data_IF_844229772185
#
_entry.id   IF_844229772185
#
_cell.length_a   1.000
_cell.length_b   1.000
_cell.length_c   1.000
_cell.angle_alpha   90.00
_cell.angle_beta   90.00
_cell.angle_gamma   90.00
#
_symmetry.space_group_name_H-M   'P 1'
#
loop_
_entity.id
_entity.type
_entity.pdbx_description
1 polymer ?
#
# COMPACT_ATOMS: atom_id res chain seq x y z
N UNK A 1 -14.83 19.42 -14.71
CA UNK A 1 -13.94 17.93 -14.39
C UNK A 1 -13.74 18.08 -12.73
N UNK A 2 -13.47 16.77 -11.74
CA UNK A 2 -13.14 16.97 -10.79
C UNK A 2 -11.67 16.29 -10.39
N UNK A 3 -10.50 17.07 -9.59
CA UNK A 3 -9.75 16.66 -9.26
C UNK A 3 -9.85 15.90 -7.75
N UNK A 4 -9.31 14.59 -7.84
CA UNK A 4 -9.19 13.87 -6.50
C UNK A 4 -7.74 12.90 -6.47
N UNK A 5 -6.98 13.80 -6.88
CA UNK A 5 -5.26 13.13 -7.33
C UNK A 5 -5.05 12.71 -5.66
N UNK A 6 -5.58 12.74 -4.51
CA UNK A 6 -4.98 12.70 -3.09
C UNK A 6 -4.00 14.15 -2.66
N UNK A 7 -2.43 13.02 -2.59
CA UNK A 7 -1.36 13.75 -1.94
C UNK A 7 -1.34 15.18 -3.23
N UNK A 8 -1.67 14.52 -4.76
CA UNK A 8 -1.05 15.62 -5.56
C UNK A 8 -2.07 16.39 -6.25
N UNK A 9 -3.20 17.01 -5.17
CA UNK A 9 -4.70 17.70 -5.71
C UNK A 9 -3.93 19.23 -5.93
N UNK A 10 -2.64 19.31 -5.21
CA UNK A 10 -1.95 20.76 -5.84
C UNK A 10 -1.78 20.41 -6.99
N UNK A 11 -0.17 19.56 -7.43
CA UNK A 11 -0.05 19.47 -8.57
C UNK A 11 -0.97 19.89 -9.72
N UNK A 12 -2.17 19.26 -9.68
CA UNK A 12 -3.11 19.32 -11.06
C UNK A 12 -3.94 20.37 -10.98
N UNK A 13 -3.89 21.11 -9.53
CA UNK A 13 -4.58 22.16 -9.38
C UNK A 13 -3.53 23.16 -10.74
N UNK A 14 -2.43 23.40 -10.06
CA UNK A 14 -1.20 23.69 -10.86
C UNK A 14 -1.82 23.85 -12.24
N UNK A 15 -2.11 22.91 -13.06
CA UNK A 15 -2.03 23.15 -14.51
C UNK A 15 -2.95 23.54 -14.88
N UNK A 16 -4.36 24.34 -13.75
CA UNK A 16 -5.33 25.06 -14.19
C UNK A 16 -5.25 26.27 -13.68
N UNK A 17 -3.85 26.95 -12.99
CA UNK A 17 -3.62 28.26 -12.49
C UNK A 17 -4.51 28.21 -11.51
N UNK A 18 -4.71 27.12 -10.62
CA UNK A 18 -5.47 27.05 -9.29
C UNK A 18 -4.23 26.93 -8.53
N UNK A 19 -4.34 27.02 -6.92
CA UNK A 19 -3.99 27.03 -5.86
C UNK A 19 -4.51 26.33 -5.04
N UNK A 20 -3.81 25.39 -4.35
CA UNK A 20 -4.40 24.50 -3.23
C UNK A 20 -3.23 24.32 -2.39
N UNK A 21 -2.97 24.70 -0.90
CA UNK A 21 -2.80 24.44 0.45
C UNK A 21 -2.49 23.08 1.12
N UNK A 22 -1.65 22.61 0.56
CA UNK A 22 -1.73 20.95 1.23
C UNK A 22 -0.72 20.61 1.95
N UNK A 23 -0.54 20.27 3.06
CA UNK A 23 0.20 19.93 4.08
C UNK A 23 0.83 18.64 4.27
N UNK A 24 1.72 18.02 3.69
CA UNK A 24 2.27 16.80 3.70
C UNK A 24 2.52 15.56 5.18
N UNK A 25 2.40 14.88 5.70
CA UNK A 25 2.49 14.27 6.41
C UNK A 25 2.79 12.70 6.46
N UNK A 26 3.91 12.24 6.46
CA UNK A 26 4.32 11.01 6.27
C UNK A 26 3.95 10.15 7.29
N UNK A 27 3.26 8.98 6.94
CA UNK A 27 2.98 7.80 8.46
C UNK A 27 3.56 6.51 8.13
N UNK A 28 4.56 6.09 8.88
CA UNK A 28 4.93 4.82 8.70
C UNK A 28 4.57 3.45 9.48
N UNK A 29 4.84 2.62 8.41
CA UNK A 29 4.06 1.42 9.28
C UNK A 29 5.22 0.00 9.11
N UNK A 30 5.01 -0.34 10.27
CA UNK A 30 6.14 -2.00 10.57
C UNK A 30 4.97 -3.12 10.38
N UNK A 31 5.86 -3.77 9.65
CA UNK A 31 5.20 -5.32 9.57
C UNK A 31 5.92 -6.44 10.23
N UNK A 32 5.57 -7.29 11.47
CA UNK A 32 5.96 -8.43 11.99
C UNK A 32 5.80 -9.71 11.39
N UNK A 33 6.90 -10.36 11.18
CA UNK A 33 6.72 -11.84 11.13
C UNK A 33 5.29 -12.71 11.04
N UNK A 34 5.20 -12.14 12.56
CA UNK A 34 3.80 -13.41 13.22
C UNK A 34 3.02 -12.23 13.92
N UNK A 35 1.80 -12.74 13.63
CA UNK A 35 0.59 -12.54 14.34
C UNK A 35 0.61 -12.08 15.72
N UNK A 36 0.90 -11.61 15.90
CA UNK A 36 0.86 -10.58 17.74
C UNK A 36 -0.33 -10.66 18.55
N UNK A 37 -1.03 -10.11 17.80
CA UNK A 37 -2.75 -9.95 18.39
C UNK A 37 -3.76 -10.84 17.38
N UNK A 38 -4.68 -10.90 18.41
CA UNK A 38 -6.05 -11.29 17.58
C UNK A 38 -7.01 -9.86 16.78
N UNK A 39 -7.16 -9.33 17.34
CA UNK A 39 -7.53 -8.21 17.56
C UNK A 39 -6.90 -6.67 17.50
N UNK A 40 -7.78 -5.54 17.20
CA UNK A 40 -6.66 -4.23 17.01
C UNK A 40 -6.48 -4.24 18.91
N UNK A 41 -5.42 -3.26 18.80
CA UNK A 41 -4.83 -2.51 20.23
C UNK A 41 -4.69 -1.81 20.03
N UNK A 42 -5.00 -0.79 20.81
CA UNK A 42 -4.86 0.86 20.81
C UNK A 42 -4.71 1.31 21.92
N UNK A 43 -3.41 2.07 22.22
CA UNK A 43 -3.32 2.80 22.98
C UNK A 43 -4.25 3.76 23.64
N UNK A 44 -5.61 4.18 25.02
CA UNK A 44 -5.72 4.81 25.08
C UNK A 44 -5.02 6.28 25.85
N UNK A 45 -4.69 6.87 24.51
CA UNK A 45 -3.98 8.29 25.21
C UNK A 45 -4.19 9.62 24.11
N UNK A 46 -3.64 10.45 24.23
CA UNK A 46 -3.79 11.80 22.93
C UNK A 46 -3.29 11.40 22.05
N UNK A 47 -3.06 10.97 20.16
CA UNK A 47 -2.57 10.35 19.01
C UNK A 47 -0.97 10.85 19.08
N UNK A 48 -0.39 9.56 19.02
CA UNK A 48 1.48 9.28 19.41
C UNK A 48 1.84 8.50 18.00
N UNK A 49 2.70 8.28 18.27
CA UNK A 49 3.83 7.14 17.04
C UNK A 49 3.61 5.90 17.77
N UNK A 50 3.28 4.61 16.87
CA UNK A 50 3.24 3.72 17.52
C UNK A 50 2.12 3.17 18.09
N UNK A 51 1.47 4.17 17.82
CA UNK A 51 -0.19 3.58 19.13
C UNK A 51 -0.97 2.65 18.56
N UNK A 52 -1.23 2.34 17.34
CA UNK A 52 -1.63 0.86 16.87
C UNK A 52 -1.15 -0.28 16.41
N UNK A 53 -1.63 -1.25 16.53
CA UNK A 53 -1.37 -2.79 16.87
C UNK A 53 -2.33 -3.20 15.71
N UNK A 54 -2.55 -4.10 14.61
CA UNK A 54 -3.50 -4.33 13.79
C UNK A 54 -3.27 -5.78 13.45
N UNK A 55 -3.68 -6.96 13.52
CA UNK A 55 -3.97 -8.04 12.85
C UNK A 55 -3.90 -7.96 11.71
N UNK A 56 -3.06 -8.78 10.79
CA UNK A 56 -3.07 -8.22 8.87
C UNK A 56 -2.80 -10.25 8.53
N UNK A 57 -3.63 -11.06 9.17
CA UNK A 57 -3.36 -12.67 8.17
C UNK A 57 -2.44 -13.00 9.19
N UNK A 58 -1.08 -13.38 8.92
CA UNK A 58 -0.58 -14.08 9.86
C UNK A 58 0.37 -13.55 10.25
N UNK A 59 0.26 -11.97 9.62
CA UNK A 59 1.26 -10.86 10.51
C UNK A 59 0.69 -9.81 11.22
N UNK A 60 1.11 -9.12 12.02
CA UNK A 60 1.14 -7.69 12.69
C UNK A 60 1.38 -6.59 11.69
N UNK A 61 0.65 -5.30 12.22
CA UNK A 61 0.95 -3.84 11.26
C UNK A 61 0.95 -3.03 12.74
N UNK A 62 2.30 -2.82 12.78
CA UNK A 62 2.34 -1.78 14.04
C UNK A 62 2.87 -0.17 13.24
N UNK A 63 2.24 0.62 14.37
CA UNK A 63 2.40 2.14 13.82
C UNK A 63 1.04 2.94 14.51
N UNK A 64 0.57 4.20 13.04
CA UNK A 64 1.91 5.05 12.49
C UNK A 64 2.75 5.54 13.64
N UNK A 65 3.97 6.03 12.47
CA UNK A 65 4.31 7.43 12.52
C UNK A 65 3.77 8.94 12.16
N UNK A 66 4.81 10.13 12.09
CA UNK A 66 3.78 10.75 11.66
C UNK A 66 5.30 12.27 12.11
N UNK A 67 5.33 12.53 10.70
CA UNK A 67 6.70 13.09 10.04
C UNK A 67 6.38 14.31 8.95
N UNK A 68 6.40 15.57 8.99
CA UNK A 68 5.83 16.77 8.03
C UNK A 68 7.26 16.81 7.09
N UNK A 69 6.63 16.53 5.62
CA UNK A 69 7.28 16.61 4.65
C UNK A 69 7.29 17.84 3.77
N UNK A 70 8.18 18.33 2.74
CA UNK A 70 7.65 19.48 1.54
C UNK A 70 7.01 19.37 0.59
N UNK A 71 7.63 17.25 0.06
CA UNK A 71 7.07 17.06 -1.27
C UNK A 71 6.14 15.58 -0.68
N UNK A 72 4.93 15.42 -1.55
CA UNK A 72 4.26 14.02 -1.35
C UNK A 72 5.67 12.78 -2.53
N UNK A 73 6.45 13.16 -2.79
CA UNK A 73 7.14 12.18 -3.52
C UNK A 73 8.48 11.46 -2.48
N UNK A 74 9.27 10.11 -2.99
CA UNK A 74 10.28 9.75 -2.64
C UNK A 74 10.22 9.42 -1.26
N UNK A 75 8.68 8.85 -0.86
CA UNK A 75 8.19 8.74 0.75
C UNK A 75 9.51 7.40 0.95
N UNK A 76 10.04 7.16 2.25
CA UNK A 76 10.80 5.97 2.47
C UNK A 76 10.65 6.22 3.87
N UNK A 77 10.31 5.21 4.88
CA UNK A 77 10.17 4.77 5.54
C UNK A 77 12.21 4.48 6.14
N UNK A 78 12.15 5.44 7.64
CA UNK A 78 13.45 5.58 8.36
C UNK A 78 13.98 5.13 9.07
N UNK A 79 15.36 4.49 9.76
CA UNK A 79 15.07 3.45 10.44
C UNK A 79 14.80 4.57 11.75
N UNK A 80 14.91 5.29 11.93
CA UNK A 80 14.48 6.88 13.37
C UNK A 80 13.57 6.06 13.39
N UNK A 81 12.82 5.89 12.63
CA UNK A 81 10.91 6.32 12.84
C UNK A 81 10.77 3.99 12.80
N UNK A 82 11.34 3.43 12.52
CA UNK A 82 11.46 2.03 12.96
C UNK A 82 11.66 1.90 13.98
N UNK A 83 13.02 2.85 14.62
CA UNK A 83 13.13 2.46 16.38
C UNK A 83 12.15 3.37 17.22
N UNK A 84 11.54 4.37 16.85
CA UNK A 84 10.37 5.32 17.49
C UNK A 84 9.44 4.46 17.80
N UNK A 85 8.76 3.75 16.17
CA UNK A 85 7.45 2.96 16.51
C UNK A 85 7.39 1.89 17.29
N UNK A 86 9.05 1.24 17.27
CA UNK A 86 9.46 -0.07 18.10
C UNK A 86 8.86 0.34 19.45
N UNK A 87 9.99 1.57 20.04
CA UNK A 87 9.81 2.11 21.57
C UNK A 87 8.80 2.47 21.60
N UNK A 88 7.64 2.90 21.38
CA UNK A 88 6.49 3.40 21.84
C UNK A 88 5.52 2.62 21.69
N UNK A 89 5.66 1.37 20.70
CA UNK A 89 4.52 0.04 20.16
C UNK A 89 5.14 -0.77 21.79
N UNK A 90 6.34 -1.00 21.93
CA UNK A 90 6.52 -2.00 23.37
C UNK A 90 5.90 -1.69 24.43
N UNK A 91 5.48 -1.01 25.02
CA UNK A 91 4.61 -1.12 26.21
C UNK A 91 3.15 -1.55 25.81
N UNK A 92 2.68 -1.38 24.27
CA UNK A 92 1.32 -2.33 24.39
C UNK A 92 1.41 -4.01 24.45
N UNK A 93 2.74 -4.20 23.49
CA UNK A 93 3.19 -5.68 23.03
C UNK A 93 4.34 -6.02 23.62
N UNK A 94 5.22 -6.61 24.67
CA UNK A 94 6.34 -6.10 24.88
C UNK A 94 7.14 -7.06 23.75
N UNK A 95 6.51 -8.07 23.19
CA UNK A 95 7.24 -9.05 22.11
C UNK A 95 7.57 -8.26 21.19
N UNK A 96 6.89 -7.11 20.73
CA UNK A 96 7.86 -6.26 19.61
C UNK A 96 9.14 -5.74 19.72
N UNK A 97 9.60 -5.65 21.14
CA UNK A 97 10.66 -5.14 21.19
C UNK A 97 12.11 -6.27 20.96
N UNK A 98 11.60 -7.81 20.52
CA UNK A 98 12.56 -8.64 20.00
C UNK A 98 11.94 -9.32 18.80
N UNK A 99 10.29 -9.30 18.33
CA UNK A 99 9.87 -9.59 17.41
C UNK A 99 10.78 -9.42 15.92
N UNK A 100 10.97 -10.14 15.20
CA UNK A 100 11.58 -9.76 13.61
C UNK A 100 10.39 -9.12 12.80
N UNK A 101 10.87 -8.18 12.07
CA UNK A 101 10.35 -6.95 11.29
C UNK A 101 10.49 -7.94 9.70
N UNK A 102 9.60 -7.69 8.85
CA UNK A 102 9.63 -8.39 7.76
C UNK A 102 9.50 -7.30 6.54
N UNK A 103 8.92 -5.59 6.89
CA UNK A 103 8.77 -4.76 5.81
C UNK A 103 8.44 -3.79 6.90
N UNK A 104 8.41 -2.48 6.15
CA UNK A 104 8.11 -1.03 6.61
C UNK A 104 7.51 -0.88 5.22
N UNK A 105 6.45 -0.05 5.07
CA UNK A 105 6.09 1.09 4.09
C UNK A 105 5.32 2.32 4.74
N UNK A 106 5.65 3.42 4.08
CA UNK A 106 5.22 5.02 4.68
C UNK A 106 3.98 5.12 3.29
N UNK A 107 3.22 5.82 3.64
CA UNK A 107 2.49 6.64 3.02
C UNK A 107 2.49 8.17 3.23
N UNK A 108 2.06 8.92 2.71
CA UNK A 108 1.31 10.63 3.21
C UNK A 108 0.10 10.76 3.10
N UNK A 109 -0.34 11.81 3.71
CA UNK A 109 -1.71 11.97 4.05
C UNK A 109 -1.83 13.69 3.89
N UNK A 110 -2.94 13.69 2.91
CA UNK A 110 -2.77 15.34 2.12
C UNK A 110 -3.49 15.61 3.52
N UNK A 111 -3.40 16.82 4.45
CA UNK A 111 -3.62 17.27 5.03
C UNK A 111 -4.07 19.11 4.38
N UNK A 112 -5.52 19.44 4.70
CA UNK A 112 -5.79 20.81 4.63
C UNK A 112 -5.38 21.79 5.35
N UNK A 113 -4.38 22.91 4.91
CA UNK A 113 -4.30 23.62 6.12
C UNK A 113 -5.33 24.63 6.25
N UNK A 114 -6.21 24.89 7.31
CA UNK A 114 -7.07 26.08 6.96
C UNK A 114 -6.10 26.83 8.47
N UNK A 115 -6.42 28.11 7.91
CA UNK A 115 -5.86 29.72 8.92
C UNK A 115 -5.69 29.61 10.13
N UNK A 116 -6.40 29.14 10.70
CA UNK A 116 -6.47 28.48 12.40
C UNK A 116 -5.10 27.32 12.57
N UNK A 117 -4.77 26.97 11.74
CA UNK A 117 -4.13 25.53 12.05
C UNK A 117 -2.44 25.84 11.37
N UNK A 118 -2.19 26.71 10.86
CA UNK A 118 -0.83 27.29 9.67
C UNK A 118 0.18 27.54 10.91
N UNK A 119 0.11 27.53 12.22
CA UNK A 119 1.22 27.39 12.82
C UNK A 119 1.79 26.30 13.47
N UNK A 120 0.35 25.09 13.86
CA UNK A 120 0.33 23.84 13.97
C UNK A 120 1.72 22.76 13.85
N UNK A 121 2.33 22.84 14.93
CA UNK A 121 3.98 21.57 14.38
C UNK A 121 3.22 20.23 14.70
N UNK A 122 2.35 20.08 15.04
CA UNK A 122 1.95 18.44 15.42
C UNK A 122 0.59 17.87 14.35
N UNK A 123 1.13 17.32 13.55
CA UNK A 123 -0.10 17.23 12.32
C UNK A 123 -1.22 16.79 12.25
N UNK A 124 -1.01 15.83 14.24
CA UNK A 124 -2.23 15.24 14.82
C UNK A 124 -3.27 15.71 14.90
N UNK A 125 -3.01 16.95 15.22
CA UNK A 125 -4.32 17.82 15.53
C UNK A 125 -4.84 18.75 14.21
N UNK A 126 -4.16 18.54 13.29
CA UNK A 126 -4.70 18.82 12.02
C UNK A 126 -6.30 17.96 11.49
N UNK A 127 -7.09 18.51 11.48
CA UNK A 127 -8.43 18.30 11.31
C UNK A 127 -8.35 16.93 9.58
N UNK A 128 -8.11 15.58 9.73
CA UNK A 128 -9.07 15.06 8.60
C UNK A 128 -10.17 14.83 8.00
N UNK A 129 -10.72 16.46 7.78
CA UNK A 129 -11.88 16.12 7.47
C UNK A 129 -11.38 16.43 5.66
N UNK A 130 -12.60 16.44 4.88
CA UNK A 130 -12.58 16.97 3.47
C UNK A 130 -13.29 18.02 3.35
N UNK A 131 -12.45 18.89 1.84
CA UNK A 131 -13.24 19.86 1.47
C UNK A 131 -13.17 19.90 0.01
N UNK A 132 -14.56 20.19 -0.67
CA UNK A 132 -14.60 20.37 -1.47
C UNK A 132 -14.32 22.15 -2.07
N UNK A 133 -13.68 22.21 -2.68
CA UNK A 133 -13.05 23.24 -3.65
C UNK A 133 -13.43 23.92 -4.92
N UNK A 134 -14.10 24.50 -4.84
CA UNK A 134 -14.81 25.29 -6.06
C UNK A 134 -13.39 26.16 -6.64
N UNK A 135 -13.33 26.29 -7.49
CA UNK A 135 -12.43 27.00 -8.62
C UNK A 135 -12.87 28.06 -9.57
N UNK A 136 -14.33 28.38 -9.72
CA UNK A 136 -14.07 29.64 -10.25
C UNK A 136 -14.24 30.78 -9.81
N UNK A 137 -14.01 30.96 -8.39
CA UNK A 137 -13.56 31.83 -7.28
C UNK A 137 -11.84 32.20 -7.91
N UNK A 138 -11.40 31.45 -8.47
CA UNK A 138 -10.09 31.40 -9.21
C UNK A 138 -10.25 31.85 -10.53
N UNK A 139 -11.49 32.45 -11.17
CA UNK A 139 -11.34 32.39 -12.85
C UNK A 139 -11.22 30.45 -13.75
N UNK A 140 -11.53 29.87 -12.26
CA UNK A 140 -11.64 28.25 -13.41
C UNK A 140 -12.90 27.38 -13.23
N UNK A 141 -13.79 28.35 -14.44
CA UNK A 141 -15.16 27.25 -14.51
C UNK A 141 -14.73 25.87 -14.17
N UNK A 142 -16.20 25.03 -13.99
CA UNK A 142 -16.03 23.67 -14.55
C UNK A 142 -15.20 22.74 -13.82
N UNK A 143 -14.03 23.72 -12.84
CA UNK A 143 -12.86 23.17 -12.02
C UNK A 143 -13.18 22.61 -10.77
N UNK A 144 -14.15 21.45 -9.75
CA UNK A 144 -13.56 21.19 -8.68
C UNK A 144 -12.35 20.63 -7.89
N UNK A 145 -11.85 20.38 -6.92
CA UNK A 145 -10.60 19.78 -5.67
C UNK A 145 -11.41 19.02 -4.93
N UNK A 146 -11.38 17.77 -4.99
CA UNK A 146 -11.72 16.99 -3.42
C UNK A 146 -10.42 17.20 -2.69
N UNK A 147 -10.15 17.50 -1.61
CA UNK A 147 -8.83 17.75 -0.97
C UNK A 147 -9.18 17.61 0.65
N UNK A 148 -8.23 16.84 1.13
CA UNK A 148 -7.65 15.89 2.49
C UNK A 148 -8.33 14.54 2.79
N UNK A 149 -9.84 14.58 3.88
CA UNK A 149 -10.49 13.53 4.11
C UNK A 149 -9.66 11.77 4.60
N UNK A 150 -10.24 10.70 4.96
CA UNK A 150 -9.76 9.47 5.07
C UNK A 150 -9.95 8.51 4.46
N UNK A 151 -9.65 7.42 4.44
CA UNK A 151 -10.33 6.00 3.49
C UNK A 151 -11.63 5.94 4.34
N UNK A 152 -12.39 6.01 5.23
CA UNK A 152 -13.69 5.52 5.87
C UNK A 152 -14.39 6.65 5.35
N UNK A 153 -14.09 7.55 5.08
CA UNK A 153 -15.74 8.65 4.21
C UNK A 153 -15.37 8.68 2.46
N UNK A 154 -14.04 8.30 2.24
CA UNK A 154 -14.53 8.20 0.73
C UNK A 154 -15.35 8.07 0.00
N UNK A 155 -16.28 7.23 0.48
CA UNK A 155 -17.89 6.70 -0.10
C UNK A 155 -18.48 8.79 -0.14
N UNK A 156 -19.16 9.27 1.31
CA UNK A 156 -19.06 10.34 1.76
C UNK A 156 -18.70 11.47 0.74
N UNK A 157 -17.31 11.67 0.64
CA UNK A 157 -16.51 12.82 -0.73
C UNK A 157 -16.95 12.59 -1.78
N UNK A 158 -16.91 11.50 -2.43
CA UNK A 158 -17.52 11.15 -3.70
C UNK A 158 -19.01 11.40 -3.73
N UNK A 159 -20.46 10.89 -3.12
CA UNK A 159 -21.16 11.30 -2.86
C UNK A 159 -21.13 13.24 -2.62
N UNK A 160 -20.53 13.74 -2.24
CA UNK A 160 -20.40 15.27 -1.83
C UNK A 160 -20.18 16.12 -3.40
N UNK A 161 -19.16 15.54 -3.77
CA UNK A 161 -18.65 15.43 -5.27
C UNK A 161 -19.42 15.51 -6.50
N UNK A 162 -20.03 14.43 -6.35
CA UNK A 162 -21.43 14.19 -7.43
C UNK A 162 -22.92 15.03 -7.05
N UNK A 163 -22.56 15.71 -5.52
CA UNK A 163 -23.91 15.73 -5.53
C UNK A 163 -23.69 17.49 -6.16
N UNK A 164 -22.74 18.06 -5.97
CA UNK A 164 -22.28 19.35 -6.50
C UNK A 164 -22.23 19.50 -8.56
N UNK A 165 -21.68 18.20 -8.86
CA UNK A 165 -21.93 18.38 -10.43
C UNK A 165 -23.57 17.91 -10.70
N UNK A 166 -24.25 17.04 -10.40
CA UNK A 166 -25.51 17.23 -10.55
C UNK A 166 -26.63 18.41 -10.51
N UNK A 167 -26.05 19.19 -9.32
CA UNK A 167 -26.91 20.80 -9.15
C UNK A 167 -26.56 21.51 -10.20
N UNK A 168 -24.79 21.64 -10.64
CA UNK A 168 -24.31 22.01 -12.03
C UNK A 168 -24.84 21.82 -13.14
N UNK A 169 -25.12 20.74 -13.53
CA UNK A 169 -25.59 19.98 -14.68
C UNK A 169 -27.47 20.39 -14.50
N UNK A 170 -27.99 20.61 -13.73
CA UNK A 170 -29.05 20.85 -13.28
C UNK A 170 -29.87 19.49 -13.70
N UNK A 171 -29.05 18.48 -13.40
CA UNK A 171 -29.76 16.69 -12.81
C UNK A 171 -30.20 16.02 -11.99
N UNK A 172 -31.29 15.32 -11.67
CA UNK A 172 -31.68 14.88 -10.07
C UNK A 172 -31.10 13.31 -10.15
N UNK A 173 -30.04 13.49 -9.38
CA UNK A 173 -29.94 11.94 -9.37
C UNK A 173 -29.22 11.67 -8.50
N UNK A 174 -30.19 11.30 -7.24
CA UNK A 174 -30.17 11.09 -5.45
C UNK A 174 -29.23 9.92 -5.71
N UNK A 175 -28.02 9.74 -4.82
CA UNK A 175 -27.39 8.93 -4.27
C UNK A 175 -27.38 7.79 -4.02
N UNK A 176 -27.64 7.00 -4.46
CA UNK A 176 -27.88 5.60 -3.79
C UNK A 176 -26.67 4.13 -3.38
N UNK A 177 -25.64 5.07 -3.55
CA UNK A 177 -24.32 4.10 -2.83
C UNK A 177 -24.38 3.64 -1.51
N UNK A 178 -25.41 4.71 -1.04
CA UNK A 178 -25.53 4.26 0.76
C UNK A 178 -26.68 2.56 1.13
N UNK A 179 -27.05 2.63 0.51
CA UNK A 179 -27.97 1.93 0.22
C UNK A 179 -27.72 0.78 -0.69
N UNK A 180 -27.17 0.70 -1.67
CA UNK A 180 -27.02 -0.39 -2.75
C UNK A 180 -25.20 -0.97 -2.49
N UNK A 181 -25.39 -2.33 -2.43
CA UNK A 181 -24.31 -2.78 -2.07
C UNK A 181 -23.59 -3.01 -2.81
N UNK A 182 -21.80 -2.94 -2.89
CA UNK A 182 -21.65 -3.44 -4.13
C UNK A 182 -21.20 -4.49 -4.90
N UNK A 183 -21.27 -4.98 -5.94
CA UNK A 183 -21.80 -6.32 -7.01
C UNK A 183 -20.84 -7.14 -5.88
N UNK A 184 -21.14 -8.72 -5.50
CA UNK A 184 -20.69 -9.92 -5.35
C UNK A 184 -19.75 -9.76 -5.81
N UNK A 185 -18.24 -9.95 -5.32
CA UNK A 185 -17.24 -10.70 -6.32
C UNK A 185 -16.63 -11.93 -6.00
N UNK A 186 -17.52 -13.08 -6.02
CA UNK A 186 -17.04 -14.77 -5.42
C UNK A 186 -15.57 -14.61 -5.79
N UNK A 187 -14.72 -14.30 -7.13
CA UNK A 187 -13.34 -13.89 -7.31
C UNK A 187 -12.63 -12.96 -6.07
N UNK A 188 -13.17 -12.18 -5.13
CA UNK A 188 -12.34 -12.13 -4.07
C UNK A 188 -12.38 -12.41 -3.11
N UNK A 189 -12.82 -13.55 -2.97
CA UNK A 189 -12.73 -14.43 -1.55
C UNK A 189 -11.32 -14.53 -1.24
N UNK A 190 -10.17 -14.86 -2.45
CA UNK A 190 -8.72 -14.97 -2.66
C UNK A 190 -7.80 -14.15 -1.51
N UNK A 191 -8.37 -13.18 -1.65
CA UNK A 191 -7.54 -11.54 -0.80
C UNK A 191 -7.97 -11.37 0.57
N UNK A 192 -8.81 -12.35 1.43
CA UNK A 192 -9.20 -12.25 2.55
C UNK A 192 -8.59 -12.73 3.75
N UNK A 193 -7.47 -12.60 4.64
CA UNK A 193 -6.85 -13.44 5.40
C UNK A 193 -7.46 -14.30 5.87
N UNK A 194 -7.35 -15.44 5.80
CA UNK A 194 -8.34 -16.72 6.69
C UNK A 194 -9.12 -17.06 5.74
N UNK A 195 -9.56 -16.95 4.57
CA UNK A 195 -10.42 -17.60 3.92
C UNK A 195 -10.21 -18.37 2.62
N UNK A 196 -8.74 -17.97 2.33
CA UNK A 196 -8.22 -19.17 1.31
C UNK A 196 -7.85 -19.75 1.48
N UNK A 197 -7.34 -19.83 2.81
CA UNK A 197 -6.74 -21.26 3.09
C UNK A 197 -7.80 -22.21 3.64
N UNK A 198 -8.90 -21.58 4.46
CA UNK A 198 -10.08 -22.64 4.17
C UNK A 198 -10.84 -23.19 3.16
N UNK A 199 -11.00 -22.42 2.30
CA UNK A 199 -11.62 -22.44 0.94
C UNK A 199 -10.69 -23.75 0.14
N UNK A 200 -9.84 -23.65 0.48
CA UNK A 200 -8.43 -24.75 -0.86
C UNK A 200 -8.36 -25.66 0.12
N UNK A 201 -8.92 -25.77 1.16
CA UNK A 201 -9.25 -26.91 2.22
C UNK A 201 -10.33 -27.98 1.93
N UNK A 202 -11.23 -26.93 2.29
CA UNK A 202 -12.55 -27.26 1.75
C UNK A 202 -12.90 -28.32 0.85
N UNK A 203 -12.24 -27.58 -0.70
CA UNK A 203 -12.42 -27.92 -2.24
C UNK A 203 -11.94 -29.34 -2.37
N UNK A 204 -10.58 -29.61 -1.22
CA UNK A 204 -9.98 -30.87 -1.43
C UNK A 204 -9.51 -31.39 -3.06
N UNK A 205 -9.26 -30.39 -3.47
CA UNK A 205 -8.21 -30.33 -4.95
C UNK A 205 -7.07 -31.10 -5.06
N UNK A 206 -6.57 -32.19 -5.02
CA UNK A 206 -5.29 -32.51 -5.48
C UNK A 206 -4.28 -32.10 -6.11
N UNK A 207 -5.05 -31.30 -7.33
CA UNK A 207 -4.11 -30.59 -8.53
C UNK A 207 -4.35 -29.33 -8.20
N UNK A 208 -4.90 -29.03 -7.22
CA UNK A 208 -5.04 -27.49 -6.94
C UNK A 208 -3.46 -26.93 -5.90
N UNK A 209 -2.49 -27.24 -6.33
CA UNK A 209 -0.92 -26.99 -5.71
C UNK A 209 -1.34 -25.73 -5.06
N UNK A 210 -0.04 -25.75 -3.45
CA UNK A 210 0.00 -24.47 -3.27
C UNK A 210 1.39 -23.39 -4.30
N UNK A 211 0.83 -22.52 -4.39
CA UNK A 211 1.95 -21.38 -4.54
C UNK A 211 2.58 -20.50 -4.36
N UNK A 212 2.49 -20.25 -2.69
CA UNK A 212 2.85 -19.66 -1.67
C UNK A 212 2.23 -20.38 0.02
N UNK A 213 3.19 -20.98 0.38
CA UNK A 213 3.29 -21.61 1.36
C UNK A 213 3.12 -20.41 2.52
N UNK A 214 3.45 -19.51 3.03
CA UNK A 214 3.06 -18.60 4.32
C UNK A 214 1.73 -18.01 3.95
N UNK A 215 1.20 -17.74 3.35
CA UNK A 215 -0.34 -17.34 2.93
C UNK A 215 -1.42 -18.46 2.26
N UNK A 216 -0.50 -19.53 1.98
CA UNK A 216 -1.88 -20.38 1.54
C UNK A 216 -2.52 -20.38 0.55
N UNK A 217 -1.78 -19.53 -0.73
CA UNK A 217 -2.46 -19.43 -1.69
C UNK A 217 -1.95 -20.49 -2.77
N UNK A 218 -3.55 -20.92 -3.65
CA UNK A 218 -3.39 -22.10 -4.26
C UNK A 218 -3.33 -21.52 -6.02
N UNK A 219 -2.66 -22.36 -6.83
CA UNK A 219 -2.78 -22.04 -7.91
C UNK A 219 -4.37 -21.76 -8.61
N UNK A 220 -5.43 -22.12 -7.84
CA UNK A 220 -6.69 -21.80 -8.65
C UNK A 220 -6.79 -20.08 -8.49
N UNK A 221 -6.10 -19.53 -7.30
CA UNK A 221 -6.36 -18.42 -6.93
C UNK A 221 -5.50 -17.58 -8.03
N UNK A 222 -4.74 -18.14 -8.18
CA UNK A 222 -3.63 -17.37 -9.38
C UNK A 222 -4.64 -17.04 -10.82
N UNK A 223 -5.13 -18.25 -11.47
CA UNK A 223 -5.74 -18.60 -12.38
C UNK A 223 -7.09 -17.31 -12.59
N UNK A 224 -7.34 -17.72 -11.25
CA UNK A 224 -8.75 -16.73 -11.36
C UNK A 224 -8.48 -15.12 -11.13
N UNK A 225 -7.17 -14.46 -11.22
CA UNK A 225 -6.89 -13.42 -11.14
C UNK A 225 -6.25 -13.37 -12.67
N UNK A 226 -5.81 -14.04 -13.40
CA UNK A 226 -5.78 -14.24 -14.66
C UNK A 226 -6.50 -14.17 -15.62
N UNK A 227 -7.46 -14.63 -15.00
CA UNK A 227 -8.92 -14.85 -15.93
C UNK A 227 -9.70 -13.62 -15.95
N UNK A 228 -9.38 -12.28 -15.46
CA UNK A 228 -9.45 -11.27 -15.17
C UNK A 228 -9.30 -10.24 -16.41
N UNK A 229 -10.90 -9.74 -17.25
CA UNK A 229 -10.67 -8.73 -18.18
C UNK A 229 -10.01 -7.98 -17.71
N UNK A 230 -8.74 -7.14 -18.73
CA UNK A 230 -7.58 -6.02 -18.18
C UNK A 230 -6.44 -6.51 -17.37
N UNK A 231 -6.34 -7.75 -17.11
CA UNK A 231 -4.44 -8.11 -16.87
C UNK A 231 -4.22 -8.41 -18.23
N UNK A 232 -3.19 -7.26 -17.52
CA UNK A 232 -1.89 -7.19 -18.37
C UNK A 232 -0.69 -8.45 -18.24
N UNK A 233 -0.13 -9.30 -19.31
CA UNK A 233 0.46 -9.82 -19.95
C UNK A 233 2.06 -9.34 -20.22
N UNK A 234 2.21 -8.50 -19.07
CA UNK A 234 3.25 -7.95 -18.97
C UNK A 234 4.69 -8.16 -17.56
N UNK A 235 5.43 -7.33 -17.95
CA UNK A 235 7.02 -7.38 -17.05
C UNK A 235 6.43 -6.73 -15.41
N UNK A 236 4.77 -6.41 -15.05
CA UNK A 236 4.21 -5.81 -14.07
C UNK A 236 3.18 -7.13 -13.59
N UNK A 237 3.07 -8.34 -14.47
CA UNK A 237 1.77 -9.01 -14.23
C UNK A 237 2.22 -9.93 -13.26
N UNK A 238 3.44 -10.27 -12.49
CA UNK A 238 3.67 -11.01 -11.17
C UNK A 238 3.28 -10.26 -10.00
N UNK A 239 3.62 -8.82 -10.31
CA UNK A 239 3.07 -7.38 -9.10
C UNK A 239 1.91 -8.02 -9.07
N UNK A 240 1.07 -7.66 -10.64
CA UNK A 240 -0.62 -7.34 -10.23
C UNK A 240 -1.68 -8.72 -9.35
N UNK A 241 -0.52 -10.25 -10.00
CA UNK A 241 -0.95 -11.33 -8.81
C UNK A 241 -0.84 -10.83 -7.38
N UNK A 242 0.53 -10.31 -7.05
CA UNK A 242 1.09 -10.13 -5.60
C UNK A 242 -0.13 -8.88 -5.05
N UNK A 243 -0.32 -8.20 -5.99
CA UNK A 243 -1.18 -7.08 -5.58
C UNK A 243 -2.74 -7.54 -4.87
N UNK A 244 -3.21 -8.62 -5.94
CA UNK A 244 -4.79 -9.28 -5.70
C UNK A 244 -4.72 -10.33 -5.04
N UNK A 245 -3.44 -10.81 -4.64
CA UNK A 245 -3.58 -12.04 -3.84
C UNK A 245 -3.01 -11.76 -2.73
N UNK A 246 -2.31 -13.10 -1.64
CA UNK A 246 -1.28 -12.59 -0.74
C UNK A 246 0.08 -13.06 -0.73
N UNK A 247 0.37 -13.44 -2.39
CA UNK A 247 1.73 -13.51 -3.00
C UNK A 247 2.44 -12.38 -2.62
N UNK A 248 3.88 -13.07 -2.17
CA UNK A 248 4.82 -12.43 -1.58
C UNK A 248 4.34 -11.50 -0.13
N UNK A 249 3.48 -11.50 0.58
CA UNK A 249 3.11 -10.24 1.74
C UNK A 249 3.56 -11.03 2.67
N UNK A 250 3.58 -12.78 2.93
CA UNK A 250 3.84 -13.07 4.15
C UNK A 250 5.41 -13.21 4.25
N UNK A 251 5.86 -13.92 5.54
CA UNK A 251 7.28 -13.92 6.44
C UNK A 251 7.93 -14.01 5.71
N UNK A 252 8.31 -14.80 4.54
CA UNK A 252 9.29 -15.01 3.34
C UNK A 252 9.61 -13.72 2.03
N UNK A 253 8.35 -12.72 2.22
CA UNK A 253 8.21 -12.05 1.16
C UNK A 253 8.41 -11.78 -0.24
N UNK A 254 7.97 -13.03 -0.45
CA UNK A 254 7.93 -13.63 -2.01
C UNK A 254 9.07 -14.48 -2.35
N UNK A 255 10.55 -14.64 -1.48
CA UNK A 255 11.18 -16.05 -1.64
C UNK A 255 11.29 -17.07 -2.84
N UNK A 256 10.25 -17.85 -2.09
CA UNK A 256 9.48 -19.05 -2.91
C UNK A 256 8.75 -18.63 -4.06
N UNK A 257 7.70 -18.23 -3.62
CA UNK A 257 6.71 -18.26 -4.49
C UNK A 257 6.57 -16.90 -5.30
N UNK A 258 7.49 -16.22 -5.52
CA UNK A 258 7.92 -15.31 -6.76
C UNK A 258 8.31 -16.26 -7.65
N UNK A 259 9.33 -17.35 -7.50
CA UNK A 259 10.01 -18.11 -8.97
C UNK A 259 8.34 -18.88 -8.88
N UNK A 260 8.45 -19.88 -8.24
CA UNK A 260 7.19 -20.72 -8.84
C UNK A 260 5.71 -20.17 -9.50
N UNK A 261 5.68 -18.97 -9.20
CA UNK A 261 4.96 -18.21 -9.93
C UNK A 261 5.31 -18.32 -11.12
N UNK A 262 6.30 -17.56 -11.34
CA UNK A 262 6.97 -17.03 -12.48
C UNK A 262 7.22 -18.34 -13.73
N UNK A 263 7.30 -19.35 -12.99
CA UNK A 263 7.58 -20.72 -13.64
C UNK A 263 5.90 -21.16 -14.04
N UNK A 264 5.60 -21.15 -13.21
CA UNK A 264 3.94 -21.37 -13.89
C UNK A 264 3.19 -20.47 -14.90
N UNK A 265 3.98 -19.04 -14.55
CA UNK A 265 3.32 -18.35 -15.56
C UNK A 265 4.29 -18.71 -17.39
N UNK A 266 5.24 -19.12 -17.71
CA UNK A 266 6.17 -19.58 -18.44
C UNK A 266 4.76 -20.51 -19.15
N UNK A 267 4.95 -21.95 -17.98
CA UNK A 267 4.06 -22.94 -18.36
C UNK A 267 3.14 -22.49 -19.36
N UNK A 268 1.96 -21.72 -18.79
CA UNK A 268 1.10 -21.16 -19.50
C UNK A 268 0.97 -20.02 -20.53
N UNK A 269 2.10 -19.90 -20.97
CA UNK A 269 2.85 -18.87 -22.23
C UNK A 269 1.79 -17.74 -21.65
N UNK A 270 1.83 -17.06 -20.74
CA UNK A 270 1.52 -15.72 -19.96
C UNK A 270 2.75 -14.70 -20.30
N UNK A 271 4.02 -15.45 -20.09
CA UNK A 271 5.53 -14.80 -20.54
C UNK A 271 6.22 -15.63 -21.21
N UNK A 272 6.66 -14.73 -21.96
CA UNK A 272 7.63 -15.54 -23.08
C UNK A 272 8.61 -14.62 -23.16
N UNK A 273 10.08 -15.35 -23.56
CA UNK A 273 11.37 -14.85 -23.56
C UNK A 273 11.68 -14.58 -22.13
N UNK A 274 12.54 -12.89 -22.43
CA UNK A 274 12.75 -12.29 -21.01
C UNK A 274 11.88 -11.92 -20.04
N UNK A 275 10.47 -11.99 -20.40
CA UNK A 275 9.57 -10.96 -19.59
C UNK A 275 9.19 -11.75 -18.29
N UNK A 276 9.60 -12.89 -17.86
CA UNK A 276 9.23 -13.45 -16.54
C UNK A 276 10.20 -13.10 -15.65
N UNK A 277 11.43 -13.01 -16.15
CA UNK A 277 13.00 -12.60 -15.68
C UNK A 277 12.64 -10.94 -14.82
N UNK A 278 12.26 -10.16 -16.16
CA UNK A 278 11.89 -8.86 -16.39
C UNK A 278 10.79 -8.83 -14.67
N UNK A 279 9.69 -9.35 -15.15
CA UNK A 279 9.24 -9.68 -13.98
C UNK A 279 9.11 -9.61 -12.79
N UNK A 280 10.03 -11.15 -12.43
CA UNK A 280 10.67 -11.59 -10.93
C UNK A 280 11.71 -10.41 -10.69
N UNK A 281 12.44 -9.74 -11.58
CA UNK A 281 13.44 -8.57 -10.73
C UNK A 281 12.18 -7.19 -10.72
N UNK A 282 11.61 -6.71 -11.24
CA UNK A 282 10.24 -5.87 -10.93
C UNK A 282 9.60 -6.36 -9.13
N UNK A 283 9.42 -7.39 -9.03
CA UNK A 283 8.66 -7.86 -7.93
C UNK A 283 9.67 -7.81 -7.37
N UNK A 284 10.65 -8.69 -6.91
CA UNK A 284 12.20 -8.61 -5.89
C UNK A 284 12.34 -7.00 -5.57
N UNK A 285 12.42 -6.35 -6.75
CA UNK A 285 12.66 -4.71 -6.03
C UNK A 285 11.73 -3.96 -5.89
N UNK A 286 10.32 -4.55 -5.38
CA UNK A 286 9.29 -3.91 -4.62
C UNK A 286 8.94 -4.43 -3.22
N UNK A 287 9.59 -5.55 -3.38
CA UNK A 287 9.66 -6.08 -2.21
C UNK A 287 10.73 -5.55 -1.03
N UNK A 288 12.20 -5.36 -1.63
CA UNK A 288 13.47 -5.14 -1.32
C UNK A 288 12.91 -3.32 -0.75
N UNK A 289 12.70 -2.92 -1.65
CA UNK A 289 12.47 -1.34 -0.90
C UNK A 289 11.65 -1.29 0.40
N UNK A 290 10.53 -2.13 1.18
CA UNK A 290 10.18 -2.30 1.69
C UNK A 290 10.98 -3.22 3.46
N UNK A 291 12.20 -3.95 2.58
CA UNK A 291 13.10 -4.45 3.80
C UNK A 291 14.34 -3.20 4.07
N UNK A 292 14.66 -2.15 3.50
CA UNK A 292 15.35 -1.77 3.51
C UNK A 292 15.58 -1.44 5.00
N UNK A 293 14.05 0.19 5.85
CA UNK A 293 14.26 0.30 7.33
C UNK A 293 14.45 -0.88 8.24
N UNK A 294 13.96 -2.36 8.00
CA UNK A 294 13.97 -3.16 8.89
C UNK A 294 15.14 -4.37 8.91
N UNK A 295 16.22 -4.26 8.30
CA UNK A 295 17.44 -5.01 7.67
C UNK A 295 18.43 -4.92 9.05
N UNK A 296 17.92 -6.06 10.21
CA UNK A 296 18.57 -6.22 11.44
C UNK A 296 18.45 -7.27 11.86
N UNK A 297 19.08 -8.37 12.67
CA UNK A 297 18.68 -9.51 13.48
C UNK A 297 18.34 -10.52 12.23
N UNK A 298 17.27 -11.27 12.56
CA UNK A 298 16.68 -12.11 11.85
C UNK A 298 16.43 -11.64 10.30
N UNK A 299 15.80 -10.88 10.18
CA UNK A 299 15.72 -9.96 8.85
C UNK A 299 16.89 -10.05 8.09
N UNK A 300 17.78 -9.59 8.32
CA UNK A 300 19.06 -9.53 7.73
C UNK A 300 19.59 -11.14 6.86
N UNK A 301 19.40 -12.25 7.84
CA UNK A 301 19.48 -13.35 7.36
C UNK A 301 18.72 -13.74 6.11
N UNK A 302 17.30 -13.69 6.71
CA UNK A 302 16.31 -13.68 5.77
C UNK A 302 16.83 -12.96 4.14
N UNK A 303 17.55 -11.36 4.23
CA UNK A 303 17.42 -11.19 3.21
C UNK A 303 19.03 -12.06 2.50
N UNK A 304 19.88 -11.93 2.93
CA UNK A 304 21.15 -12.83 2.23
C UNK A 304 20.72 -13.73 1.42
N UNK A 305 19.73 -14.50 2.51
CA UNK A 305 18.65 -15.87 1.11
C UNK A 305 18.53 -15.29 0.33
N UNK A 306 17.46 -14.31 0.28
CA UNK A 306 17.20 -14.30 -1.20
C UNK A 306 17.99 -13.59 -1.94
N UNK A 307 19.20 -12.93 -1.53
CA UNK A 307 20.18 -12.39 -2.12
C UNK A 307 20.77 -13.56 -3.25
N UNK A 308 21.29 -14.94 -1.80
CA UNK A 308 21.29 -15.78 -2.81
C UNK A 308 20.57 -16.59 -3.64
N UNK A 309 19.96 -16.62 -3.66
CA UNK A 309 19.09 -17.16 -4.58
C UNK A 309 18.97 -16.02 -5.91
N UNK A 310 18.08 -15.10 -5.66
CA UNK A 310 17.95 -13.98 -6.84
C UNK A 310 19.30 -13.51 -7.95
N UNK A 311 19.86 -13.43 -6.70
CA UNK A 311 21.11 -12.60 -7.69
C UNK A 311 22.40 -14.14 -7.72
N UNK A 312 22.68 -14.76 -7.44
CA UNK A 312 23.48 -15.59 -7.13
C UNK A 312 22.83 -16.71 -8.28
N UNK A 313 21.56 -17.02 -8.50
CA UNK A 313 21.07 -18.44 -9.52
C UNK A 313 20.55 -17.44 -10.77
N UNK A 314 20.20 -16.34 -10.83
CA UNK A 314 19.21 -15.54 -11.58
C UNK A 314 19.89 -14.30 -12.22
N UNK A 315 21.01 -14.22 -11.66
CA UNK A 315 21.91 -12.65 -12.27
C UNK A 315 20.69 -11.59 -11.89
N UNK A 316 19.76 -11.50 -11.09
CA UNK A 316 18.85 -10.34 -10.46
C UNK A 316 19.46 -9.44 -10.08
N UNK A 317 21.13 -9.33 -9.97
CA UNK A 317 21.62 -8.32 -9.17
C UNK A 317 20.78 -6.75 -9.51
N UNK A 318 20.59 -6.22 -8.23
CA UNK A 318 20.01 -4.54 -8.21
C UNK A 318 21.07 -3.75 -8.70
N UNK A 319 20.93 -3.06 -9.91
CA UNK A 319 21.50 -2.35 -10.65
C UNK A 319 21.71 -0.73 -9.59
N UNK A 320 22.88 -0.77 -9.16
CA UNK A 320 23.38 0.54 -8.03
C UNK A 320 23.54 1.22 -9.18
N UNK A 321 22.63 2.28 -9.17
CA UNK A 321 22.48 3.55 -10.23
C UNK A 321 24.14 4.24 -9.77
N UNK A 322 24.34 4.25 -11.12
CA UNK A 322 25.60 5.00 -11.32
C UNK A 322 25.72 6.51 -10.37
N UNK A 323 26.85 6.59 -9.46
CA UNK A 323 26.93 7.39 -8.50
C UNK A 323 26.76 8.81 -8.90
N UNK A 324 26.91 9.32 -10.61
CA UNK A 324 26.92 10.48 -11.14
C UNK A 324 25.33 10.73 -11.43
N UNK A 325 24.35 9.82 -11.29
CA UNK A 325 22.69 9.34 -11.49
C UNK A 325 22.44 9.84 -10.49
N UNK A 326 23.08 9.40 -9.25
CA UNK A 326 22.66 9.85 -7.34
C UNK A 326 22.43 11.21 -7.52
N UNK A 327 24.05 12.02 -8.00
CA UNK A 327 24.08 13.30 -7.80
C UNK A 327 23.04 14.11 -8.43
N UNK A 328 22.50 13.98 -9.29
CA UNK A 328 21.11 14.78 -9.91
C UNK A 328 20.07 14.66 -8.90
N UNK A 329 19.81 13.94 -8.12
CA UNK A 329 18.95 14.13 -7.62
C UNK A 329 18.72 14.77 -5.88
N UNK A 330 20.14 14.83 -6.10
CA UNK A 330 20.37 16.31 -4.50
C UNK A 330 20.78 17.88 -5.07
N UNK A 331 19.92 17.78 -6.04
CA UNK A 331 19.87 19.63 -6.88
C UNK A 331 18.09 19.38 -6.96
#
# INVERSE_FOLDING_TARGET
MVNAAGAWVGQVAALAKASIEILFSKGSLLVTHSRLARHVLLRLRPPSDGDVLCPGGTVSILGPSSVRLESPDNIKPTSEEVDLIIEQGTPIVPALKNCRYIRAFAGVRPLIAKKKTAGTTDDRKISRGFDLIDHSADGVENFTTVAGGKLSIYRLMAERASDQICERLKVEAPCRTRHEPLPSTLRGAWTEPGLAPKTWMERQRPDDIIMCECEMVPNSAVQSILENPGMQTDAVLLHNIGARSRIGKGACQGTYCGLRVTAQLYQQGAFRRDQGISGLAHFTDSRWKGQRAVLFGEQLKQAELQEAIYCGLFDLEIQIPDPSEVEGLRK
#
